data_IF_174527789660
#
_entry.id   IF_174527789660
#
_cell.length_a   1.000
_cell.length_b   1.000
_cell.length_c   1.000
_cell.angle_alpha   90.00
_cell.angle_beta   90.00
_cell.angle_gamma   90.00
#
_symmetry.space_group_name_H-M   'P 1'
#
loop_
_entity.id
_entity.type
_entity.pdbx_description
1 polymer ?
#
# COMPACT_ATOMS: atom_id res chain seq x y z
N UNK A 1 -13.58 8.51 -2.90
CA UNK A 1 -12.61 8.55 -2.19
C UNK A 1 -11.50 7.00 -2.19
N UNK A 2 -10.27 6.72 -1.76
CA UNK A 2 -10.06 5.61 -2.58
C UNK A 2 -10.13 5.05 -1.10
N UNK A 3 -10.72 3.80 -1.27
CA UNK A 3 -11.09 3.10 0.28
C UNK A 3 -9.49 1.44 0.19
N UNK A 4 -8.87 2.28 1.44
CA UNK A 4 -7.85 1.49 1.58
C UNK A 4 -7.89 0.52 2.73
N UNK A 5 -9.08 0.53 3.14
CA UNK A 5 -9.34 -0.29 4.33
C UNK A 5 -9.78 -2.09 3.43
N UNK A 6 -10.07 -2.04 2.43
CA UNK A 6 -10.19 -3.47 1.89
C UNK A 6 -8.68 -4.14 1.40
N UNK A 7 -7.84 -3.23 1.32
CA UNK A 7 -6.44 -3.65 1.12
C UNK A 7 -5.85 -3.90 2.65
N UNK A 8 -4.49 -5.09 1.89
CA UNK A 8 -3.98 -6.40 3.63
C UNK A 8 -2.59 -5.76 3.40
N UNK A 9 -1.95 -5.85 4.53
CA UNK A 9 -0.08 -5.77 4.79
C UNK A 9 -0.12 -7.08 5.40
N UNK A 10 0.41 -8.11 5.47
CA UNK A 10 0.85 -9.61 5.80
C UNK A 10 2.00 -9.31 6.84
N UNK A 11 1.45 -9.60 8.36
CA UNK A 11 2.65 -9.49 9.36
C UNK A 11 3.20 -11.35 9.39
N UNK A 12 4.27 -11.24 8.94
CA UNK A 12 4.77 -12.94 8.69
C UNK A 12 6.32 -12.58 10.25
N UNK A 13 5.52 -13.89 10.95
CA UNK A 13 6.72 -13.91 12.22
C UNK A 13 7.91 -14.99 11.27
N UNK A 14 9.42 -14.50 11.69
CA UNK A 14 10.49 -15.57 11.31
C UNK A 14 10.76 -16.67 12.68
N UNK A 15 10.71 -18.13 12.74
CA UNK A 15 11.03 -18.88 13.85
C UNK A 15 12.01 -20.08 13.12
N UNK A 16 12.19 -21.13 13.68
CA UNK A 16 12.48 -22.53 13.15
C UNK A 16 11.90 -23.35 14.31
N UNK A 17 11.96 -25.01 13.97
CA UNK A 17 11.24 -26.25 14.51
C UNK A 17 11.99 -26.07 15.65
N UNK A 18 13.91 -25.77 15.57
CA UNK A 18 14.24 -26.21 16.29
C UNK A 18 13.88 -25.90 17.84
N UNK A 19 13.06 -24.73 17.80
CA UNK A 19 12.46 -24.39 19.50
C UNK A 19 11.51 -25.44 19.95
N UNK A 20 10.76 -26.19 19.09
CA UNK A 20 9.86 -26.96 19.59
C UNK A 20 8.51 -26.15 19.49
N UNK A 21 7.34 -27.72 19.35
CA UNK A 21 6.09 -26.69 19.41
C UNK A 21 5.30 -25.73 20.28
N UNK A 22 5.80 -26.10 21.69
CA UNK A 22 5.16 -25.01 23.02
C UNK A 22 5.81 -24.03 22.44
N UNK A 23 6.87 -23.62 21.98
CA UNK A 23 7.60 -22.47 21.89
C UNK A 23 7.31 -21.80 20.97
N UNK A 24 6.76 -22.44 19.85
CA UNK A 24 5.97 -21.99 18.83
C UNK A 24 4.73 -21.27 18.63
N UNK A 25 3.80 -22.15 19.78
CA UNK A 25 2.59 -21.66 20.11
C UNK A 25 2.78 -19.84 20.86
N UNK A 26 3.60 -19.90 21.72
CA UNK A 26 4.02 -18.72 22.11
C UNK A 26 4.20 -17.82 21.09
N UNK A 27 5.02 -18.40 20.23
CA UNK A 27 5.14 -17.29 18.98
C UNK A 27 4.20 -16.60 18.34
N UNK A 28 3.16 -17.69 18.05
CA UNK A 28 2.21 -17.45 17.46
C UNK A 28 1.20 -17.12 18.40
N UNK A 29 1.04 -16.92 19.35
CA UNK A 29 0.15 -16.07 20.70
C UNK A 29 0.63 -14.68 20.38
N UNK A 30 1.99 -14.42 20.74
CA UNK A 30 2.73 -12.72 20.51
C UNK A 30 2.49 -12.30 19.02
N UNK A 31 2.37 -12.94 18.58
CA UNK A 31 2.48 -12.25 17.00
C UNK A 31 0.62 -11.99 16.53
N UNK A 32 0.08 -12.79 17.33
CA UNK A 32 -1.42 -12.54 16.98
C UNK A 32 -1.55 -11.35 17.57
N UNK A 33 -1.01 -11.14 18.77
CA UNK A 33 -1.25 -9.44 19.22
C UNK A 33 -1.10 -8.32 19.06
N UNK A 34 0.28 -8.54 18.53
CA UNK A 34 0.86 -7.73 17.81
C UNK A 34 0.40 -7.21 16.88
N UNK A 35 -0.02 -7.86 15.81
CA UNK A 35 -0.84 -8.10 14.41
C UNK A 35 -2.38 -6.96 15.15
N UNK A 36 -2.87 -7.73 15.77
CA UNK A 36 -4.50 -7.30 16.39
C UNK A 36 -4.31 -6.14 16.58
N UNK A 37 -3.23 -5.51 17.49
CA UNK A 37 -2.97 -4.04 17.72
C UNK A 37 -2.69 -3.20 16.42
N UNK A 38 -1.33 -3.45 15.70
CA UNK A 38 -1.21 -2.56 14.57
C UNK A 38 -2.27 -2.65 13.64
N UNK A 39 -3.51 -3.53 13.59
CA UNK A 39 -4.35 -3.46 12.75
C UNK A 39 -5.39 -2.82 13.22
N UNK A 40 -5.82 -2.46 15.15
CA UNK A 40 -6.08 -1.40 15.42
C UNK A 40 -6.11 -0.35 15.70
N UNK A 41 -5.07 0.21 15.26
CA UNK A 41 -4.27 1.41 14.77
C UNK A 41 -4.83 2.35 14.19
N UNK A 42 -5.37 3.54 14.89
CA UNK A 42 -6.03 4.63 13.24
C UNK A 42 -4.80 5.29 12.60
N UNK A 43 -3.68 5.21 12.40
CA UNK A 43 -2.53 5.25 11.80
C UNK A 43 -2.06 4.83 10.29
N UNK A 44 -2.48 3.49 10.97
CA UNK A 44 -2.67 2.15 9.99
C UNK A 44 -3.22 1.94 8.92
N UNK A 45 -3.90 2.49 7.25
CA UNK A 45 -4.95 2.86 7.19
C UNK A 45 -5.48 1.72 6.42
N UNK A 46 -4.92 0.27 6.92
CA UNK A 46 -5.35 -1.29 5.97
C UNK A 46 -5.09 -1.90 6.90
N UNK A 47 -5.57 -3.60 6.79
CA UNK A 47 -5.83 -4.60 7.11
C UNK A 47 -4.09 -5.39 7.52
N UNK A 48 -3.74 -5.39 9.06
CA UNK A 48 -3.04 -6.78 9.17
C UNK A 48 -3.46 -7.86 9.47
N UNK A 49 -3.19 -8.35 8.45
CA UNK A 49 -2.97 -10.09 8.29
C UNK A 49 -2.12 -10.92 8.75
N UNK A 50 -2.33 -11.49 10.15
CA UNK A 50 -1.50 -12.40 10.45
C UNK A 50 -1.34 -13.88 9.17
N UNK A 51 -0.09 -14.18 9.79
CA UNK A 51 0.24 -15.42 8.49
C UNK A 51 0.99 -16.28 9.48
N UNK A 52 1.13 -17.58 9.35
CA UNK A 52 1.33 -18.51 9.92
C UNK A 52 2.70 -18.25 10.69
N UNK A 53 3.61 -19.30 11.50
CA UNK A 53 5.09 -18.89 11.87
C UNK A 53 5.56 -19.86 10.81
N UNK A 54 6.78 -19.09 10.24
CA UNK A 54 7.39 -19.30 8.96
C UNK A 54 9.16 -20.12 10.04
N UNK A 55 8.70 -21.18 9.83
CA UNK A 55 9.91 -21.90 10.46
C UNK A 55 10.95 -22.97 8.58
N UNK A 56 10.38 -22.58 7.86
CA UNK A 56 10.71 -23.68 6.62
C UNK A 56 11.15 -22.82 5.46
N UNK A 57 12.27 -23.48 4.49
CA UNK A 57 12.48 -22.48 3.23
C UNK A 57 11.42 -22.85 2.51
N UNK A 58 10.53 -23.58 2.06
CA UNK A 58 9.35 -24.25 1.61
C UNK A 58 8.61 -23.09 1.60
N UNK A 59 7.86 -23.40 2.95
CA UNK A 59 7.26 -22.45 3.74
C UNK A 59 6.80 -20.78 2.99
N UNK A 60 8.02 -20.47 3.55
CA UNK A 60 8.68 -18.95 3.37
C UNK A 60 8.15 -18.67 1.99
N UNK A 61 8.95 -19.81 1.10
CA UNK A 61 8.91 -19.36 -0.45
C UNK A 61 7.46 -19.39 -0.93
N UNK A 62 6.58 -20.30 -0.91
CA UNK A 62 5.40 -20.71 -0.69
C UNK A 62 4.58 -19.05 -0.38
N UNK A 63 4.58 -18.69 0.76
CA UNK A 63 4.05 -17.24 1.16
C UNK A 63 4.18 -16.18 0.25
N UNK A 64 5.33 -16.07 -0.26
CA UNK A 64 6.46 -15.05 -0.62
C UNK A 64 5.14 -15.36 -2.02
N UNK A 65 4.67 -16.22 -2.77
CA UNK A 65 4.34 -16.70 -3.93
C UNK A 65 2.58 -15.80 -3.95
N UNK A 66 2.23 -16.53 -2.76
CA UNK A 66 0.89 -16.43 -2.54
C UNK A 66 0.57 -14.91 -2.52
N UNK A 67 1.58 -13.90 -1.63
CA UNK A 67 2.26 -12.71 -1.34
C UNK A 67 1.94 -11.86 -2.82
N UNK A 68 2.57 -12.32 -3.55
CA UNK A 68 2.46 -11.89 -5.45
C UNK A 68 1.04 -11.90 -5.93
N UNK A 69 0.79 -13.23 -5.24
CA UNK A 69 -0.81 -13.44 -6.22
C UNK A 69 -1.88 -12.93 -6.16
N UNK A 70 -1.68 -12.58 -4.72
CA UNK A 70 -2.76 -11.36 -3.78
C UNK A 70 -3.47 -10.09 -4.71
N UNK A 71 -4.55 -10.14 -5.23
CA UNK A 71 -4.84 -8.59 -5.65
C UNK A 71 -5.16 -7.45 -4.17
N UNK A 72 -5.19 -7.80 -2.73
CA UNK A 72 -5.33 -7.32 -1.88
C UNK A 72 -4.08 -7.35 -0.93
N UNK A 73 -3.13 -7.70 -0.96
CA UNK A 73 -2.05 -7.61 -0.81
C UNK A 73 -0.93 -6.67 -1.09
N UNK A 74 -0.54 -5.76 -0.32
CA UNK A 74 0.14 -4.47 -0.72
C UNK A 74 1.50 -4.65 0.04
N UNK A 75 1.81 -5.67 0.96
CA UNK A 75 3.44 -5.39 1.53
C UNK A 75 3.50 -6.61 2.17
N UNK A 76 4.56 -6.93 2.79
CA UNK A 76 4.94 -7.92 3.99
C UNK A 76 5.42 -6.92 5.11
N UNK A 77 5.02 -7.45 6.25
CA UNK A 77 5.81 -6.98 7.66
C UNK A 77 6.51 -7.90 8.19
N UNK A 78 8.01 -8.30 8.04
CA UNK A 78 8.60 -9.53 8.47
C UNK A 78 9.24 -8.99 9.95
N UNK A 79 8.82 -9.85 11.09
CA UNK A 79 9.46 -10.04 12.41
C UNK A 79 10.01 -11.45 12.94
N UNK A 80 11.62 -11.34 12.83
CA UNK A 80 11.88 -12.63 13.70
C UNK A 80 11.88 -12.40 14.91
N UNK A 81 11.04 -13.43 14.97
CA UNK A 81 10.44 -13.29 17.07
C UNK A 81 11.67 -14.10 17.64
N UNK A 82 11.99 -15.19 17.26
CA UNK A 82 13.37 -15.83 17.69
C UNK A 82 14.32 -16.47 16.39
N UNK A 83 15.85 -16.79 16.34
CA UNK A 83 16.58 -17.00 15.84
C UNK A 83 15.88 -17.55 14.72
N UNK A 84 15.69 -16.86 13.44
CA UNK A 84 14.92 -17.30 12.22
C UNK A 84 16.39 -17.51 11.40
N UNK A 85 17.30 -19.14 10.92
CA UNK A 85 18.20 -18.87 10.19
C UNK A 85 18.10 -18.46 8.59
N UNK A 86 18.47 -17.30 8.40
CA UNK A 86 18.24 -16.32 6.77
C UNK A 86 18.26 -17.13 5.88
N UNK A 87 18.85 -17.83 5.83
CA UNK A 87 19.11 -18.98 4.70
C UNK A 87 17.68 -19.04 4.07
N UNK A 88 17.17 -19.33 4.91
CA UNK A 88 15.84 -20.28 4.51
C UNK A 88 14.77 -19.12 3.72
N UNK A 89 15.38 -18.19 3.68
CA UNK A 89 14.44 -16.78 3.60
C UNK A 89 14.96 -16.35 1.81
N UNK A 90 15.80 -16.71 1.37
CA UNK A 90 16.11 -16.80 0.09
C UNK A 90 16.03 -17.05 -1.16
N UNK A 91 15.45 -17.79 -1.09
CA UNK A 91 13.89 -18.39 -1.92
C UNK A 91 12.90 -17.48 -2.58
N UNK A 92 11.87 -17.17 -1.11
CA UNK A 92 11.08 -16.39 -0.79
C UNK A 92 11.41 -14.85 -1.13
N UNK A 93 12.11 -14.00 -0.73
CA UNK A 93 12.53 -13.10 -0.46
C UNK A 93 13.33 -12.62 -2.08
N UNK A 94 13.57 -13.87 -2.81
CA UNK A 94 14.48 -13.46 -4.47
C UNK A 94 13.10 -13.35 -5.16
N UNK A 95 12.06 -14.19 -5.01
CA UNK A 95 10.59 -14.67 -6.03
C UNK A 95 9.78 -13.07 -5.67
N UNK A 96 9.69 -12.57 -4.28
CA UNK A 96 8.47 -11.25 -3.43
C UNK A 96 9.17 -10.19 -4.34
N UNK A 97 7.43 -10.10 -4.82
CA UNK A 97 7.56 -8.78 -6.11
C UNK A 97 6.30 -7.50 -4.98
N UNK A 98 6.29 -8.28 -3.92
CA UNK A 98 5.56 -7.16 -2.55
C UNK A 98 6.59 -6.38 -2.06
N UNK A 99 6.31 -5.00 -2.02
CA UNK A 99 6.88 -4.10 -0.62
C UNK A 99 7.06 -5.00 0.39
N UNK A 100 8.51 -4.70 0.93
CA UNK A 100 9.11 -5.24 2.16
C UNK A 100 9.33 -3.98 3.64
N UNK A 101 8.94 -4.58 4.48
CA UNK A 101 8.89 -3.49 5.91
C UNK A 101 9.84 -4.96 6.57
N UNK A 102 10.63 -4.50 7.63
CA UNK A 102 11.70 -5.26 8.89
C UNK A 102 11.56 -4.50 9.83
N UNK A 103 10.33 -5.08 10.73
CA UNK A 103 9.95 -4.38 11.86
C UNK A 103 10.92 -4.87 13.00
N UNK A 104 11.78 -4.56 13.36
CA UNK A 104 12.49 -5.08 14.54
C UNK A 104 11.90 -4.51 16.05
N UNK A 105 11.25 -5.36 16.44
CA UNK A 105 10.67 -5.55 17.49
C UNK A 105 10.60 -6.41 18.79
N UNK A 106 9.96 -6.52 19.83
CA UNK A 106 10.35 -7.10 20.45
C UNK A 106 9.10 -7.36 21.74
N UNK A 107 8.27 -8.62 21.93
CA UNK A 107 7.17 -8.51 22.28
C UNK A 107 7.04 -8.01 23.65
N UNK A 108 8.36 -7.96 24.61
CA UNK A 108 8.27 -7.33 26.21
C UNK A 108 9.07 -5.68 25.85
N UNK A 109 8.44 -5.17 26.57
CA UNK A 109 8.71 -3.47 27.01
C UNK A 109 10.21 -3.59 27.39
N UNK A 110 9.88 -3.93 28.65
CA UNK A 110 11.05 -4.34 29.58
C UNK A 110 11.53 -5.58 29.79
N UNK A 111 12.88 -5.64 30.37
CA UNK A 111 13.55 -6.92 30.66
C UNK A 111 13.16 -7.39 32.42
N UNK A 112 12.21 -8.83 32.48
CA UNK A 112 12.05 -9.37 33.88
C UNK A 112 12.98 -9.69 34.38
N UNK A 113 14.01 -8.38 34.46
CA UNK A 113 15.38 -8.62 35.66
C UNK A 113 15.23 -9.99 36.87
N UNK A 114 14.04 -9.92 37.32
CA UNK A 114 13.93 -11.18 38.59
C UNK A 114 13.82 -12.20 37.67
N UNK A 115 13.33 -12.22 36.98
CA UNK A 115 13.06 -14.35 36.70
C UNK A 115 13.48 -14.56 35.08
N UNK A 116 14.07 -13.73 34.66
CA UNK A 116 14.91 -14.05 33.23
C UNK A 116 15.38 -15.24 33.19
N UNK A 117 15.37 -16.20 32.54
CA UNK A 117 16.27 -17.10 32.79
C UNK A 117 16.25 -17.56 30.98
N UNK A 118 17.08 -18.93 31.06
CA UNK A 118 17.03 -19.10 29.25
C UNK A 118 16.52 -19.86 28.52
N UNK A 119 15.03 -20.12 29.12
CA UNK A 119 13.76 -20.58 28.27
C UNK A 119 12.94 -18.56 27.70
N UNK A 120 13.45 -17.58 28.60
CA UNK A 120 13.21 -16.20 28.18
C UNK A 120 13.93 -15.69 27.04
N UNK A 121 15.18 -16.19 27.35
CA UNK A 121 16.44 -15.76 26.34
C UNK A 121 16.20 -16.65 24.99
N UNK A 122 15.64 -17.79 24.84
CA UNK A 122 15.56 -18.83 24.03
C UNK A 122 14.09 -18.21 23.25
N UNK A 123 13.21 -17.86 23.74
CA UNK A 123 11.81 -17.18 23.33
C UNK A 123 12.11 -15.70 22.32
N UNK A 124 12.89 -14.60 23.39
CA UNK A 124 12.64 -13.71 23.05
C UNK A 124 13.85 -12.90 22.61
N UNK A 125 14.20 -13.35 21.24
CA UNK A 125 15.70 -12.84 21.05
C UNK A 125 15.75 -12.40 19.29
N UNK A 126 14.68 -11.50 19.27
CA UNK A 126 14.41 -10.47 18.08
C UNK A 126 15.50 -9.93 17.86
N UNK A 127 16.72 -9.08 19.00
CA UNK A 127 17.41 -8.81 19.32
C UNK A 127 19.04 -9.23 18.00
N UNK A 128 18.60 -10.54 18.04
CA UNK A 128 19.97 -10.95 17.00
C UNK A 128 19.24 -12.17 16.19
N UNK A 129 17.81 -12.48 15.69
CA UNK A 129 17.23 -13.09 15.16
C UNK A 129 17.12 -11.89 13.33
N UNK A 130 16.54 -10.45 14.25
CA UNK A 130 16.33 -9.50 13.32
C UNK A 130 17.91 -9.10 12.77
N UNK A 131 18.66 -9.28 13.52
CA UNK A 131 20.20 -8.84 12.92
C UNK A 131 20.80 -9.85 11.70
N UNK A 132 20.42 -10.86 11.84
CA UNK A 132 20.47 -11.47 10.47
C UNK A 132 19.69 -11.73 9.29
N UNK A 133 18.55 -12.06 9.68
CA UNK A 133 17.78 -11.08 8.50
C UNK A 133 18.04 -10.03 7.98
N UNK A 134 18.24 -8.76 8.50
CA UNK A 134 19.32 -7.50 8.46
C UNK A 134 20.05 -8.13 7.50
N UNK A 135 21.40 -8.79 7.87
CA UNK A 135 22.50 -9.19 6.93
C UNK A 135 21.87 -9.76 5.71
N UNK A 136 21.14 -10.78 5.76
CA UNK A 136 20.52 -11.08 4.63
C UNK A 136 19.92 -9.83 3.62
N UNK A 137 18.84 -9.16 4.00
CA UNK A 137 18.45 -8.38 3.36
C UNK A 137 19.55 -7.07 2.85
N UNK A 138 20.58 -6.80 3.01
CA UNK A 138 21.70 -6.03 2.78
C UNK A 138 22.36 -6.96 2.12
N UNK A 139 22.72 -8.60 2.00
CA UNK A 139 23.45 -8.93 1.35
C UNK A 139 22.96 -9.34 -0.46
N UNK A 140 21.39 -9.08 -0.23
CA UNK A 140 20.50 -9.85 -1.88
C UNK A 140 20.39 -7.73 -2.14
N UNK A 141 20.64 -6.71 -1.49
CA UNK A 141 20.35 -5.24 -1.65
C UNK A 141 19.03 -5.30 -1.77
N UNK A 142 17.97 -5.82 -0.98
CA UNK A 142 16.66 -5.65 -0.99
C UNK A 142 16.11 -3.81 -0.77
N UNK A 143 15.33 -3.87 -1.51
CA UNK A 143 14.49 -2.40 -0.63
C UNK A 143 13.79 -2.91 0.09
N UNK A 144 13.71 -2.36 1.13
CA UNK A 144 12.88 -2.32 2.26
C UNK A 144 12.98 -1.35 3.16
N UNK A 145 11.82 -1.37 4.19
CA UNK A 145 11.71 -0.11 5.22
C UNK A 145 12.54 -0.97 6.79
N UNK A 146 12.81 -0.29 7.24
CA UNK A 146 12.98 -1.04 8.71
C UNK A 146 12.42 0.02 9.56
N UNK A 147 11.87 -0.31 10.47
CA UNK A 147 11.47 0.26 11.80
C UNK A 147 11.99 -0.60 13.24
N UNK A 148 12.46 0.57 14.26
CA UNK A 148 12.92 -0.32 15.25
C UNK A 148 12.18 0.78 16.24
N UNK A 149 11.55 -0.12 17.59
CA UNK A 149 11.08 0.15 18.75
C UNK A 149 10.13 -1.12 19.05
N UNK A 150 9.33 -0.49 20.08
CA UNK A 150 8.31 -1.53 21.08
C UNK A 150 7.05 -1.28 19.96
N UNK A 151 6.33 -2.29 19.65
CA UNK A 151 5.33 -2.51 18.39
C UNK A 151 4.16 -1.53 19.37
N UNK A 152 3.69 -1.33 20.40
CA UNK A 152 2.65 -0.22 21.05
C UNK A 152 3.18 1.12 20.53
N UNK A 153 4.49 1.69 20.38
CA UNK A 153 4.97 2.62 20.67
C UNK A 153 3.99 3.67 19.74
N UNK A 154 4.17 4.72 19.92
CA UNK A 154 3.20 5.66 18.77
C UNK A 154 3.93 5.75 17.44
N UNK A 155 5.33 6.11 17.65
CA UNK A 155 6.03 6.10 16.72
C UNK A 155 5.95 4.77 15.61
N UNK A 156 6.40 4.26 16.00
CA UNK A 156 6.36 2.67 15.45
C UNK A 156 5.12 2.47 14.64
N UNK A 157 4.04 3.09 15.29
CA UNK A 157 2.70 2.91 14.86
C UNK A 157 2.29 4.13 13.01
N UNK A 158 2.84 5.41 13.52
CA UNK A 158 3.33 6.45 12.16
C UNK A 158 3.98 5.70 11.32
N UNK A 159 4.98 5.22 11.53
CA UNK A 159 5.96 5.12 10.77
C UNK A 159 5.57 4.00 9.98
N UNK A 160 5.11 2.93 10.63
CA UNK A 160 4.36 1.65 9.59
C UNK A 160 3.32 2.07 8.69
N UNK A 161 2.01 3.34 9.45
CA UNK A 161 1.15 3.84 8.74
C UNK A 161 1.87 4.89 7.21
N UNK A 162 2.94 5.00 7.45
CA UNK A 162 3.34 6.28 6.06
C UNK A 162 3.94 5.38 5.47
N UNK A 163 4.53 4.24 5.75
CA UNK A 163 4.79 2.94 4.78
C UNK A 163 3.86 2.62 4.08
N UNK A 164 2.81 1.95 4.69
CA UNK A 164 2.13 1.21 4.00
C UNK A 164 0.99 2.31 3.19
N UNK A 165 0.51 3.33 3.54
CA UNK A 165 0.22 4.33 2.30
C UNK A 165 1.17 4.58 1.59
N UNK A 166 2.24 4.06 1.41
CA UNK A 166 3.44 4.38 0.33
C UNK A 166 3.18 2.73 -0.26
N UNK A 167 3.02 1.78 0.06
CA UNK A 167 2.66 0.31 -0.25
C UNK A 167 1.94 0.70 -1.47
N UNK A 168 0.56 1.48 -0.73
CA UNK A 168 -1.11 1.12 -1.72
C UNK A 168 -0.81 1.92 -2.71
N UNK A 169 -0.27 3.35 -2.83
CA UNK A 169 0.11 4.02 -3.39
C UNK A 169 0.93 3.73 -4.90
N UNK A 170 1.93 2.61 -4.45
CA UNK A 170 3.06 1.42 -5.55
C UNK A 170 1.61 0.62 -6.24
N UNK A 171 0.44 0.28 -5.18
CA UNK A 171 -0.32 -1.18 -5.50
C UNK A 171 -1.54 -0.24 -6.56
N UNK A 172 -1.41 0.79 -6.54
CA UNK A 172 -2.68 1.39 -7.07
C UNK A 172 -1.71 1.96 -8.53
N UNK A 173 -0.73 2.56 -8.63
CA UNK A 173 0.07 2.66 -9.53
C UNK A 173 0.80 1.72 -10.54
N UNK A 174 0.19 0.57 -10.12
CA UNK A 174 0.39 -0.96 -11.22
C UNK A 174 -1.04 -0.86 -12.23
N UNK A 175 -1.79 -0.50 -11.44
CA UNK A 175 -3.29 -0.69 -12.31
C UNK A 175 -3.90 0.79 -12.44
N UNK A 176 -2.78 1.89 -12.72
CA UNK A 176 -3.22 3.35 -13.08
C UNK A 176 -2.98 3.33 -14.39
N UNK A 177 -4.12 4.35 -15.36
CA UNK A 177 -4.05 4.15 -16.66
C UNK A 177 -4.31 5.89 -16.81
N UNK A 178 -4.02 6.70 -17.33
CA UNK A 178 -3.78 7.87 -18.04
C UNK A 178 -4.59 8.00 -19.36
N UNK A 179 -5.41 9.01 -19.28
CA UNK A 179 -5.86 9.04 -20.93
C UNK A 179 -5.70 10.36 -21.34
N UNK A 180 -4.48 10.65 -22.01
CA UNK A 180 -4.48 12.27 -22.71
C UNK A 180 -5.18 12.51 -24.11
N UNK A 181 -5.67 13.56 -23.74
CA UNK A 181 -6.48 14.30 -25.02
C UNK A 181 -5.66 15.11 -25.37
N UNK A 182 -5.07 14.77 -27.09
CA UNK A 182 -3.95 15.73 -27.67
C UNK A 182 -3.12 15.33 -26.94
N UNK A 183 -1.77 15.99 -27.44
CA UNK A 183 -0.57 15.75 -27.05
C UNK A 183 0.20 16.99 -26.32
N UNK A 184 1.39 16.60 -26.20
CA UNK A 184 1.89 18.10 -25.46
C UNK A 184 2.08 19.27 -26.46
N UNK A 185 2.13 20.19 -25.28
CA UNK A 185 2.24 21.77 -26.01
C UNK A 185 3.36 21.73 -26.27
N UNK A 186 3.29 22.15 -28.18
CA UNK A 186 4.81 22.03 -28.57
C UNK A 186 5.60 23.06 -28.29
N UNK A 187 6.39 22.35 -28.42
CA UNK A 187 8.02 23.32 -28.12
C UNK A 187 8.51 22.88 -26.41
N UNK A 188 7.52 21.96 -25.80
CA UNK A 188 8.01 21.99 -24.41
C UNK A 188 8.60 20.92 -24.01
N UNK A 189 9.65 20.90 -23.27
CA UNK A 189 10.76 19.88 -22.87
C UNK A 189 9.95 19.28 -21.83
N UNK A 190 10.27 19.91 -20.30
CA UNK A 190 10.27 19.20 -19.12
C UNK A 190 8.78 18.31 -18.99
N UNK A 191 7.72 18.50 -19.84
CA UNK A 191 6.18 17.73 -19.85
C UNK A 191 6.42 16.55 -20.75
N UNK A 192 7.06 16.58 -21.74
CA UNK A 192 7.50 15.62 -22.66
C UNK A 192 8.63 14.02 -21.64
N UNK A 193 8.68 12.57 -22.31
CA UNK A 193 9.51 11.77 -21.77
C UNK A 193 8.83 10.38 -22.26
N UNK A 194 9.81 9.49 -21.72
CA UNK A 194 9.71 8.15 -22.30
C UNK A 194 8.76 7.49 -21.55
N UNK A 195 7.62 7.54 -21.90
CA UNK A 195 6.20 6.96 -21.81
C UNK A 195 6.10 5.10 -21.25
N UNK A 196 7.04 4.68 -21.92
CA UNK A 196 7.85 3.17 -22.03
C UNK A 196 8.38 2.80 -21.51
N UNK A 197 9.73 3.67 -20.57
CA UNK A 197 10.72 3.35 -19.52
C UNK A 197 9.74 3.95 -18.34
N UNK A 198 8.39 5.06 -18.30
CA UNK A 198 7.69 5.04 -16.83
C UNK A 198 6.61 4.15 -16.61
N UNK A 199 5.93 3.41 -17.82
CA UNK A 199 5.50 1.84 -17.43
C UNK A 199 6.43 0.82 -17.04
N UNK A 200 7.34 0.66 -17.11
CA UNK A 200 8.71 -0.13 -16.63
C UNK A 200 8.29 -0.20 -15.13
N UNK A 201 8.97 1.37 -14.88
CA UNK A 201 9.76 1.92 -13.87
C UNK A 201 8.49 2.29 -12.71
N UNK A 202 7.35 2.95 -13.02
CA UNK A 202 6.49 3.49 -12.49
C UNK A 202 5.10 2.91 -12.41
N UNK A 203 5.12 1.61 -13.61
CA UNK A 203 4.07 0.79 -13.53
C UNK A 203 2.59 1.20 -14.09
N UNK A 204 2.14 2.93 -14.65
CA UNK A 204 1.28 2.81 -14.98
C UNK A 204 1.23 3.18 -16.75
N UNK A 205 0.34 3.08 -17.03
CA UNK A 205 0.31 3.48 -18.45
C UNK A 205 -0.70 4.31 -18.86
N UNK A 206 0.20 5.41 -19.87
CA UNK A 206 0.02 6.53 -20.48
C UNK A 206 -0.42 6.59 -21.82
N UNK A 207 -1.55 7.02 -22.08
CA UNK A 207 -1.85 6.80 -23.66
C UNK A 207 -3.07 7.37 -24.16
N UNK A 208 -2.69 7.82 -25.66
CA UNK A 208 -3.17 9.05 -26.46
C UNK A 208 -4.93 8.84 -26.59
N UNK A 209 -5.73 9.57 -27.01
CA UNK A 209 -6.59 9.37 -27.51
C UNK A 209 -7.09 10.74 -28.06
N UNK A 210 -7.92 10.65 -29.61
CA UNK A 210 -8.46 11.78 -30.46
C UNK A 210 -9.13 12.97 -29.06
N UNK A 211 -8.78 14.06 -29.38
CA UNK A 211 -10.13 15.10 -29.03
C UNK A 211 -11.56 14.67 -29.27
N UNK A 212 -11.37 14.17 -30.75
CA UNK A 212 -12.69 14.06 -31.01
C UNK A 212 -13.35 12.86 -30.34
N UNK A 213 -13.32 12.12 -29.66
CA UNK A 213 -13.44 10.75 -28.87
C UNK A 213 -14.07 11.34 -27.62
N UNK A 214 -13.64 12.32 -26.78
CA UNK A 214 -13.86 13.03 -25.99
C UNK A 214 -15.46 14.03 -26.60
N UNK A 215 -14.92 14.50 -27.65
CA UNK A 215 -16.32 15.24 -28.13
C UNK A 215 -17.80 14.53 -28.61
N UNK A 216 -16.98 13.67 -29.09
CA UNK A 216 -18.58 12.35 -28.71
C UNK A 216 -19.30 11.97 -27.70
N UNK A 217 -18.33 12.07 -26.46
CA UNK A 217 -18.61 11.72 -25.30
C UNK A 217 -19.50 13.21 -24.62
N UNK A 218 -18.93 14.07 -24.58
CA UNK A 218 -19.82 15.35 -24.31
C UNK A 218 -21.01 15.52 -25.12
N UNK A 219 -21.11 15.40 -26.10
CA UNK A 219 -22.23 15.43 -26.77
C UNK A 219 -23.20 14.98 -26.42
N UNK A 220 -23.62 13.48 -25.70
CA UNK A 220 -23.98 12.29 -25.34
C UNK A 220 -25.07 12.29 -24.17
N UNK A 221 -24.21 13.86 -23.16
CA UNK A 221 -24.73 14.41 -22.19
C UNK A 221 -26.20 14.97 -22.48
N UNK A 222 -27.56 14.93 -21.55
CA UNK A 222 -28.60 15.20 -21.92
C UNK A 222 -28.70 16.70 -21.09
N UNK A 223 -29.74 17.56 -21.61
CA UNK A 223 -29.84 18.48 -20.93
C UNK A 223 -30.42 18.47 -19.44
N UNK A 224 -31.16 17.28 -19.06
CA UNK A 224 -31.93 16.88 -17.85
C UNK A 224 -30.24 17.19 -17.09
N UNK A 225 -29.63 16.24 -17.62
CA UNK A 225 -28.01 15.64 -16.63
C UNK A 225 -27.27 17.15 -16.24
N UNK A 226 -26.74 17.82 -17.60
CA UNK A 226 -26.37 18.70 -17.51
C UNK A 226 -27.49 20.33 -16.72
N UNK A 227 -28.52 20.48 -16.60
CA UNK A 227 -29.26 20.77 -15.31
C UNK A 227 -29.65 20.75 -13.91
N UNK A 228 -29.58 19.47 -14.04
CA UNK A 228 -28.99 18.49 -12.65
C UNK A 228 -27.94 18.92 -11.70
N UNK A 229 -26.68 18.99 -13.07
CA UNK A 229 -25.33 19.08 -11.91
C UNK A 229 -24.71 20.60 -11.93
N UNK A 230 -25.62 21.22 -12.94
CA UNK A 230 -25.31 23.11 -12.38
C UNK A 230 -25.98 23.90 -11.25
N UNK A 231 -27.56 22.38 -10.74
CA UNK A 231 -27.90 22.91 -9.76
C UNK A 231 -27.10 22.60 -8.69
N UNK A 232 -26.79 21.40 -8.57
CA UNK A 232 -25.76 20.91 -7.57
C UNK A 232 -24.86 21.80 -7.65
N UNK A 233 -24.05 21.94 -8.64
CA UNK A 233 -23.20 23.88 -8.39
C UNK A 233 -23.54 24.83 -7.83
N UNK A 234 -24.52 25.10 -7.90
CA UNK A 234 -25.40 26.24 -6.94
C UNK A 234 -25.78 26.21 -5.58
N UNK A 235 -25.86 24.79 -5.34
CA UNK A 235 -25.90 24.22 -3.90
C UNK A 235 -24.43 24.21 -2.90
N UNK A 236 -23.65 23.37 -3.75
CA UNK A 236 -22.16 23.51 -3.41
C UNK A 236 -21.46 24.85 -3.44
N UNK A 237 -21.52 25.23 -4.47
CA UNK A 237 -20.44 26.75 -4.66
C UNK A 237 -21.18 28.23 -4.91
N UNK A 238 -20.46 28.77 -3.69
CA UNK A 238 -20.49 30.53 -4.39
C UNK A 238 -20.79 30.92 -5.80
N UNK A 239 -21.61 30.76 -6.58
CA UNK A 239 -21.35 30.88 -7.75
C UNK A 239 -21.74 32.27 -8.71
N UNK A 240 -20.82 33.04 -9.15
CA UNK A 240 -21.09 33.98 -9.79
C UNK A 240 -22.49 34.55 -10.47
N UNK A 241 -22.56 36.03 -9.55
CA UNK A 241 -23.93 36.39 -10.54
C UNK A 241 -24.65 35.86 -11.69
N UNK A 242 -23.70 36.21 -12.94
CA UNK A 242 -23.86 36.45 -14.09
C UNK A 242 -24.14 34.62 -14.67
N UNK A 243 -23.84 33.40 -13.89
CA UNK A 243 -23.85 32.19 -13.93
C UNK A 243 -24.72 31.35 -13.17
N UNK A 244 -25.58 32.22 -12.27
CA UNK A 244 -26.92 32.36 -11.68
C UNK A 244 -28.18 31.72 -12.82
N UNK A 245 -28.96 30.88 -11.97
CA UNK A 245 -30.43 30.89 -13.00
C UNK A 245 -30.84 32.25 -13.16
N UNK A 246 -31.05 32.51 -14.38
CA UNK A 246 -31.56 33.91 -14.81
C UNK A 246 -30.34 34.35 -15.41
N UNK A 247 -29.07 33.88 -14.87
CA UNK A 247 -28.38 35.60 -15.20
C UNK A 247 -27.97 34.99 -16.87
N UNK A 248 -27.15 36.45 -17.57
CA UNK A 248 -26.89 36.07 -18.89
C UNK A 248 -25.72 35.29 -19.16
N UNK A 249 -25.04 34.29 -18.39
CA UNK A 249 -24.06 33.85 -18.97
C UNK A 249 -24.18 32.02 -18.42
N UNK A 250 -25.44 31.84 -17.93
CA UNK A 250 -25.79 30.77 -17.31
C UNK A 250 -25.55 29.29 -18.44
N UNK A 251 -25.41 29.47 -19.96
CA UNK A 251 -24.63 28.63 -20.86
C UNK A 251 -23.62 27.98 -20.76
N UNK A 252 -22.98 29.09 -20.48
CA UNK A 252 -21.27 28.87 -19.98
C UNK A 252 -21.58 27.95 -18.85
N UNK A 253 -21.78 28.01 -18.23
CA UNK A 253 -21.96 26.97 -16.40
C UNK A 253 -22.36 25.92 -17.01
N UNK A 254 -23.32 25.45 -18.30
CA UNK A 254 -24.04 24.50 -19.17
C UNK A 254 -23.42 23.44 -19.79
N UNK A 255 -22.29 24.37 -20.57
CA UNK A 255 -20.95 23.69 -21.54
C UNK A 255 -20.25 23.31 -21.01
N UNK A 256 -19.82 23.85 -19.70
CA UNK A 256 -18.49 22.87 -18.45
C UNK A 256 -19.39 22.29 -18.02
N UNK A 257 -20.99 22.14 -17.58
CA UNK A 257 -21.14 20.51 -16.77
C UNK A 257 -21.12 19.59 -17.95
N UNK A 258 -21.47 19.99 -19.21
CA UNK A 258 -21.63 19.06 -20.50
C UNK A 258 -19.94 18.14 -20.65
N UNK A 259 -19.21 19.20 -19.99
CA UNK A 259 -17.67 18.93 -20.42
C UNK A 259 -17.30 17.97 -19.67
N UNK A 260 -17.75 18.48 -18.28
CA UNK A 260 -17.82 17.16 -17.08
C UNK A 260 -17.83 15.80 -16.81
N UNK A 261 -19.57 15.89 -17.56
CA UNK A 261 -20.63 14.93 -17.76
C UNK A 261 -19.40 14.23 -19.38
N UNK A 262 -19.40 14.41 -19.84
CA UNK A 262 -18.48 14.04 -21.12
C UNK A 262 -17.01 13.41 -20.69
N UNK A 263 -16.15 13.79 -19.42
CA UNK A 263 -15.35 13.22 -19.19
C UNK A 263 -14.95 12.38 -18.16
N UNK A 264 -16.21 12.54 -17.11
CA UNK A 264 -16.79 11.38 -16.40
C UNK A 264 -16.87 10.34 -16.90
N UNK A 265 -18.13 10.45 -18.11
CA UNK A 265 -18.25 8.97 -19.10
C UNK A 265 -17.29 8.51 -19.88
N UNK A 266 -16.11 9.28 -20.45
CA UNK A 266 -14.66 8.58 -20.61
C UNK A 266 -14.40 7.80 -20.20
N UNK A 267 -14.13 8.33 -18.49
CA UNK A 267 -13.55 8.18 -17.37
C UNK A 267 -13.39 6.48 -16.74
N UNK A 268 -14.48 6.11 -16.80
CA UNK A 268 -15.24 5.09 -16.31
C UNK A 268 -15.44 4.18 -17.08
#
# INVERSE_FOLDING_TARGET
>A
MIDLSALEVWFVTGSQHLYGPETLKTVEAHSMEIARTLGNSVQIPVKIMMKPVMTSSESIHKLCLEANSSDTCVGLITWMHTFSPARMWIAGLRALDKPLLHLHTQFNQELPWSTIDMNFMNLNQAAHGDREFGFLGARMRLKRKIVVGFWQDSTVHQELGCWTRAACALHDAMQLKVARFGDNMRNVAVTEGNKVNAEIRLCYAVNGYGVGDLVDRVQRATDTEIKQLAAEYDETYCVAEPLRPGGGRRQSLYDAARIELGLRTFLK
#
